data_IF_804795954277
#
_entry.id   IF_804795954277
#
_cell.length_a   1.000
_cell.length_b   1.000
_cell.length_c   1.000
_cell.angle_alpha   90.00
_cell.angle_beta   90.00
_cell.angle_gamma   90.00
#
_symmetry.space_group_name_H-M   'P 1'
#
loop_
_entity.id
_entity.type
_entity.pdbx_description
1 polymer ?
#
# COMPACT_ATOMS: atom_id res chain seq x y z
N UNK A 1 -21.36 11.02 5.37
CA UNK A 1 -21.05 9.71 5.19
C UNK A 1 -19.30 9.16 4.11
N UNK A 2 -18.26 9.02 4.85
CA UNK A 2 -17.32 8.74 4.72
C UNK A 2 -17.25 7.72 3.59
N UNK A 3 -16.50 7.60 2.32
CA UNK A 3 -16.64 6.67 1.38
C UNK A 3 -17.81 6.67 0.68
N UNK A 4 -18.12 7.81 -0.17
CA UNK A 4 -18.77 8.05 -0.77
C UNK A 4 -19.08 7.17 -2.36
N UNK A 5 -19.80 6.78 -2.64
CA UNK A 5 -19.63 5.42 -3.95
C UNK A 5 -20.17 6.80 -4.68
N UNK A 6 -19.52 6.92 -6.44
CA UNK A 6 -19.60 7.53 -7.17
C UNK A 6 -20.90 7.35 -7.79
N UNK A 7 -21.91 8.66 -8.11
CA UNK A 7 -23.10 8.40 -8.86
C UNK A 7 -23.16 8.00 -9.99
N UNK A 8 -22.07 8.29 -10.65
CA UNK A 8 -21.65 7.54 -12.17
C UNK A 8 -21.79 6.19 -12.41
N UNK A 9 -21.85 5.24 -11.42
CA UNK A 9 -21.11 3.82 -11.20
C UNK A 9 -22.38 3.39 -10.78
N UNK A 10 -22.58 1.68 -11.74
CA UNK A 10 -23.74 1.14 -11.67
C UNK A 10 -24.35 1.10 -10.06
N UNK A 11 -25.74 0.67 -9.61
CA UNK A 11 -25.70 0.80 -8.39
C UNK A 11 -25.30 -1.25 -8.81
N UNK A 12 -25.95 -1.90 -9.42
CA UNK A 12 -25.93 -3.47 -9.59
C UNK A 12 -23.89 -3.80 -9.42
N UNK A 13 -23.00 -2.81 -9.53
CA UNK A 13 -22.20 -3.12 -8.89
C UNK A 13 -21.19 -3.01 -7.60
N UNK A 14 -22.41 -2.53 -6.96
CA UNK A 14 -22.17 -2.26 -5.43
C UNK A 14 -22.58 -3.91 -4.60
N UNK A 15 -21.38 -4.01 -3.94
CA UNK A 15 -21.35 -5.99 -3.54
C UNK A 15 -21.72 -5.43 -1.89
N UNK A 16 -21.86 -6.29 -1.08
CA UNK A 16 -22.13 -6.70 0.29
C UNK A 16 -21.72 -7.88 0.67
N UNK A 17 -20.58 -7.09 1.16
CA UNK A 17 -19.54 -8.35 2.22
C UNK A 17 -19.64 -8.69 3.33
N UNK A 18 -20.35 -7.58 3.80
CA UNK A 18 -21.27 -7.86 5.65
C UNK A 18 -22.33 -7.18 5.30
N UNK A 19 -23.04 -7.41 7.23
CA UNK A 19 -24.10 -6.84 7.29
C UNK A 19 -23.79 -5.25 7.84
N UNK A 20 -22.25 -4.65 7.68
CA UNK A 20 -22.34 -3.35 8.05
C UNK A 20 -22.06 -2.49 7.04
N UNK A 21 -23.33 -1.65 6.64
CA UNK A 21 -23.50 -0.47 5.55
C UNK A 21 -21.80 0.14 5.12
N UNK A 22 -21.48 0.46 6.32
CA UNK A 22 -19.94 1.33 6.15
C UNK A 22 -18.45 0.77 5.70
N UNK A 23 -18.43 -0.66 6.27
CA UNK A 23 -17.59 -1.98 6.02
C UNK A 23 -17.81 -2.16 4.45
N UNK A 24 -18.92 -2.20 4.06
CA UNK A 24 -19.42 -1.97 2.46
C UNK A 24 -19.00 -0.94 1.37
N UNK A 25 -19.29 -0.01 2.48
CA UNK A 25 -19.14 1.26 1.21
C UNK A 25 -17.45 1.73 1.16
N UNK A 26 -16.46 1.11 2.13
CA UNK A 26 -15.49 1.31 2.11
C UNK A 26 -14.54 0.17 1.05
N UNK A 27 -15.00 -1.32 1.32
CA UNK A 27 -15.03 -2.18 0.43
C UNK A 27 -15.41 -1.77 -1.28
N UNK A 28 -16.43 -1.22 -1.73
CA UNK A 28 -16.79 -0.80 -3.10
C UNK A 28 -15.63 0.61 -3.35
N UNK A 29 -15.54 1.54 -2.26
CA UNK A 29 -14.66 2.14 -2.85
C UNK A 29 -13.22 1.74 -3.30
N UNK A 30 -12.63 0.96 -2.31
CA UNK A 30 -11.75 -0.19 -2.29
C UNK A 30 -11.19 -0.67 -4.14
N UNK A 31 -12.83 -1.23 -4.33
CA UNK A 31 -12.53 -2.04 -5.23
C UNK A 31 -12.31 -0.86 -6.64
N UNK A 32 -13.23 0.16 -6.53
CA UNK A 32 -12.92 1.74 -7.61
C UNK A 32 -11.50 2.01 -7.84
N UNK A 33 -11.41 1.99 -6.47
CA UNK A 33 -9.14 3.03 -6.40
C UNK A 33 -8.67 1.16 -7.11
N UNK A 34 -8.77 -0.01 -6.69
CA UNK A 34 -8.07 -0.86 -7.49
C UNK A 34 -8.40 -0.75 -9.30
N UNK A 35 -9.68 -0.96 -9.24
CA UNK A 35 -9.84 -0.75 -10.65
C UNK A 35 -9.46 0.64 -11.59
N UNK A 36 -9.45 1.74 -10.74
CA UNK A 36 -8.41 2.85 -11.62
C UNK A 36 -7.14 2.65 -11.53
N UNK A 37 -6.66 1.67 -10.69
CA UNK A 37 -4.90 1.64 -10.41
C UNK A 37 -4.78 0.54 -11.49
N UNK A 38 -5.40 -0.91 -11.40
CA UNK A 38 -5.27 -1.36 -13.14
C UNK A 38 -5.74 -0.71 -14.56
N UNK A 39 -5.91 0.44 -14.72
CA UNK A 39 -6.19 1.68 -15.48
C UNK A 39 -4.81 1.74 -15.83
N UNK A 40 -4.39 2.79 -14.69
CA UNK A 40 -2.98 3.07 -14.66
C UNK A 40 -2.20 2.35 -14.72
N UNK A 41 -2.07 0.55 -14.49
CA UNK A 41 -0.92 -0.12 -14.65
C UNK A 41 -0.72 -0.72 -15.88
N UNK A 42 -2.29 -0.65 -16.97
CA UNK A 42 -2.28 -0.95 -18.27
C UNK A 42 -1.76 0.17 -18.93
N UNK A 43 -1.80 2.17 -18.50
CA UNK A 43 -0.95 3.08 -19.63
C UNK A 43 0.36 2.53 -19.53
N UNK A 44 1.03 2.17 -18.37
CA UNK A 44 2.24 2.04 -18.75
C UNK A 44 3.05 0.72 -19.64
N UNK A 45 2.17 -0.36 -19.22
CA UNK A 45 2.35 -1.28 -19.99
C UNK A 45 2.12 -1.48 -21.39
N UNK A 46 0.72 -0.81 -22.10
CA UNK A 46 0.92 0.02 -23.15
C UNK A 46 1.96 0.89 -23.54
N UNK A 47 2.50 1.65 -23.03
CA UNK A 47 3.63 2.33 -23.25
C UNK A 47 5.21 1.85 -22.87
N UNK A 48 5.30 0.93 -22.60
CA UNK A 48 6.97 -0.01 -23.10
C UNK A 48 7.12 0.77 -21.11
N UNK A 49 6.58 1.36 -20.15
CA UNK A 49 7.26 1.67 -19.69
C UNK A 49 7.11 1.34 -17.95
N UNK A 50 6.25 0.49 -18.05
CA UNK A 50 5.96 -0.55 -16.96
C UNK A 50 7.41 -1.41 -16.43
N UNK A 51 8.22 -1.40 -17.02
CA UNK A 51 9.32 -3.05 -16.32
C UNK A 51 10.43 -1.93 -16.02
N UNK A 52 10.53 -0.55 -16.63
CA UNK A 52 11.50 0.33 -16.32
C UNK A 52 11.22 1.68 -14.74
N UNK A 53 9.76 0.87 -14.30
CA UNK A 53 9.39 2.08 -13.60
C UNK A 53 9.07 1.23 -12.16
N UNK A 54 9.72 1.99 -11.40
CA UNK A 54 9.48 1.69 -9.72
C UNK A 54 7.85 1.83 -9.08
N UNK A 55 7.78 1.11 -8.97
CA UNK A 55 5.93 1.18 -8.13
C UNK A 55 6.50 1.17 -6.83
N UNK A 56 6.01 1.89 -6.17
CA UNK A 56 5.58 2.06 -4.72
C UNK A 56 4.01 2.33 -4.19
N UNK A 57 3.56 1.46 -3.82
CA UNK A 57 1.95 1.81 -3.06
C UNK A 57 2.00 1.88 -1.77
N UNK A 58 1.25 2.82 -1.25
CA UNK A 58 1.26 3.00 0.56
C UNK A 58 -0.02 3.42 0.31
N UNK A 59 -0.58 3.05 1.99
CA UNK A 59 -1.61 3.85 2.25
C UNK A 59 -1.01 4.92 3.31
N UNK A 60 -1.75 6.50 3.23
CA UNK A 60 -1.18 7.10 3.97
C UNK A 60 -1.68 7.19 5.83
N UNK A 61 -2.71 6.11 5.90
CA UNK A 61 -3.35 5.69 6.95
C UNK A 61 -3.92 4.82 6.94
N UNK A 62 -4.30 3.99 8.38
CA UNK A 62 -5.22 2.96 8.54
C UNK A 62 -6.64 3.49 8.36
N UNK A 63 -7.85 2.90 8.63
CA UNK A 63 -8.85 3.14 9.43
C UNK A 63 -9.98 1.92 10.42
N UNK A 64 -10.50 2.58 11.17
CA UNK A 64 -10.57 1.51 12.45
C UNK A 64 -11.90 1.60 12.21
N UNK A 65 -12.46 0.07 11.60
CA UNK A 65 -13.67 -0.26 11.89
C UNK A 65 -14.60 -0.11 13.51
N UNK A 66 -15.52 -0.69 13.65
CA UNK A 66 -16.22 -0.93 14.99
C UNK A 66 -15.62 -2.80 15.32
N UNK A 67 -14.50 -2.62 14.85
CA UNK A 67 -14.22 -4.24 15.28
C UNK A 67 -14.04 -4.36 16.33
N UNK A 68 -14.28 -5.21 17.37
CA UNK A 68 -14.22 -5.83 18.87
C UNK A 68 -15.01 -4.26 20.02
N UNK A 69 -15.76 -3.74 19.19
CA UNK A 69 -16.38 -2.93 20.25
C UNK A 69 -16.04 -1.66 20.89
N UNK A 70 -15.07 -1.44 19.86
CA UNK A 70 -14.44 0.08 20.13
C UNK A 70 -15.71 1.42 20.16
N UNK A 71 -15.59 2.20 20.82
CA UNK A 71 -15.77 2.99 21.12
C UNK A 71 -15.27 4.60 20.16
N UNK A 72 -14.20 4.24 19.58
CA UNK A 72 -13.81 5.33 18.56
C UNK A 72 -13.54 4.40 17.55
N UNK A 73 -14.62 4.85 16.52
CA UNK A 73 -14.46 4.79 14.69
C UNK A 73 -13.59 6.20 14.23
N UNK A 74 -12.75 5.24 13.15
CA UNK A 74 -12.49 6.26 12.07
C UNK A 74 -10.48 6.47 12.97
N UNK A 75 -9.75 7.16 12.44
CA UNK A 75 -8.35 7.36 12.37
C UNK A 75 -8.25 8.60 13.92
N UNK A 76 -8.83 9.42 14.09
CA UNK A 76 -8.46 10.71 15.07
C UNK A 76 -9.00 10.04 16.79
N UNK A 77 -7.27 10.25 17.54
CA UNK A 77 -7.79 9.31 18.76
C UNK A 77 -7.59 7.98 19.08
N UNK A 78 -7.55 7.25 18.13
CA UNK A 78 -7.66 6.14 17.93
C UNK A 78 -6.18 5.36 17.90
N UNK A 79 -5.72 4.43 19.34
CA UNK A 79 -5.04 3.80 19.82
C UNK A 79 -4.78 2.84 19.01
N UNK A 80 -5.60 2.27 18.37
CA UNK A 80 -5.51 1.29 17.78
C UNK A 80 -4.56 1.05 16.68
N UNK A 81 -3.77 -0.45 16.29
CA UNK A 81 -2.60 -0.56 15.29
C UNK A 81 -3.70 -0.75 14.10
N UNK A 82 -4.88 -1.17 13.73
CA UNK A 82 -5.84 -1.05 12.81
C UNK A 82 -5.64 0.55 11.94
N UNK A 83 -5.41 1.92 12.76
CA UNK A 83 -5.11 3.02 12.32
C UNK A 83 -3.92 3.32 11.63
N UNK A 84 -2.87 2.71 11.94
CA UNK A 84 -1.58 2.76 11.66
C UNK A 84 -1.04 2.01 10.83
N UNK A 85 -1.45 0.74 10.93
CA UNK A 85 -0.56 -0.85 9.81
C UNK A 85 -1.56 0.00 8.31
N UNK A 86 -0.62 -0.05 7.61
CA UNK A 86 -0.73 0.11 5.81
C UNK A 86 -0.17 -0.45 4.86
N UNK A 87 -0.91 -0.86 4.05
CA UNK A 87 -0.16 -1.62 2.76
C UNK A 87 1.04 -0.97 2.56
N UNK A 88 2.54 -1.51 2.13
CA UNK A 88 3.62 -0.83 1.55
C UNK A 88 4.01 -1.98 0.86
N UNK A 89 3.77 -1.53 -0.33
CA UNK A 89 4.33 -2.54 -1.86
C UNK A 89 5.46 -1.74 -2.76
N UNK A 90 6.87 -2.96 -2.84
CA UNK A 90 7.64 -2.10 -3.86
C UNK A 90 7.71 -3.12 -4.77
N UNK A 91 7.51 -2.66 -6.30
CA UNK A 91 6.99 -3.64 -7.25
C UNK A 91 7.98 -2.82 -8.72
N UNK A 92 9.21 -3.36 -9.19
CA UNK A 92 9.96 -3.67 -10.19
C UNK A 92 10.34 -4.90 -10.47
N UNK A 93 10.47 -5.12 -12.27
CA UNK A 93 10.75 -6.83 -12.40
C UNK A 93 11.94 -6.91 -12.13
N UNK A 94 13.23 -6.12 -11.52
CA UNK A 94 14.22 -6.48 -10.86
C UNK A 94 14.37 -6.96 -9.46
N UNK A 95 13.01 -6.64 -8.77
CA UNK A 95 13.22 -6.85 -7.21
C UNK A 95 12.35 -8.56 -7.05
N UNK A 96 13.16 -9.52 -6.79
CA UNK A 96 12.80 -10.80 -5.79
C UNK A 96 11.51 -10.30 -5.33
N UNK A 97 10.41 -11.14 -5.57
CA UNK A 97 9.04 -11.27 -4.69
C UNK A 97 9.25 -11.86 -3.47
N UNK A 98 9.24 -10.73 -1.95
CA UNK A 98 9.25 -11.25 -0.87
C UNK A 98 8.57 -10.92 -0.12
N UNK A 99 7.45 -11.51 0.87
CA UNK A 99 7.12 -10.89 1.87
C UNK A 99 8.43 -10.70 2.95
N UNK A 100 8.14 -9.06 3.93
CA UNK A 100 9.12 -8.64 4.82
C UNK A 100 7.84 -8.83 5.84
N UNK A 101 8.78 -8.91 7.36
CA UNK A 101 7.97 -8.99 8.38
C UNK A 101 8.90 -8.27 9.77
N UNK A 102 8.29 -7.19 10.09
CA UNK A 102 8.88 -6.70 11.02
C UNK A 102 8.03 -5.05 11.17
N UNK A 103 8.72 -4.21 11.79
CA UNK A 103 7.83 -2.82 12.16
C UNK A 103 8.75 -1.63 10.90
N UNK A 104 8.03 -1.19 9.91
CA UNK A 104 8.35 -0.32 9.02
C UNK A 104 7.58 0.78 9.21
N UNK A 105 8.05 2.17 8.87
CA UNK A 105 7.57 3.62 8.57
C UNK A 105 7.46 3.74 7.18
N UNK A 106 6.38 4.54 6.78
CA UNK A 106 6.61 5.27 5.41
C UNK A 106 7.87 6.41 5.84
N UNK A 107 8.53 6.82 6.61
CA UNK A 107 9.70 7.10 6.84
C UNK A 107 10.89 6.76 5.93
N UNK A 108 10.69 5.06 6.21
CA UNK A 108 11.39 4.21 5.68
C UNK A 108 11.30 4.30 3.79
N UNK A 109 10.50 4.94 2.84
CA UNK A 109 9.93 4.69 1.76
C UNK A 109 11.79 5.17 0.90
N UNK A 110 12.27 6.52 1.64
CA UNK A 110 13.06 7.35 1.34
C UNK A 110 14.53 6.84 1.31
N UNK A 111 14.71 6.62 2.01
CA UNK A 111 16.53 5.78 2.08
C UNK A 111 16.19 4.11 1.16
N UNK A 112 14.65 3.56 1.46
CA UNK A 112 14.78 2.64 0.80
C UNK A 112 14.54 2.64 -1.04
N UNK A 113 14.35 3.60 -1.42
CA UNK A 113 14.40 4.20 -2.59
C UNK A 113 15.48 4.38 -2.76
N UNK A 114 16.47 5.69 -2.08
CA UNK A 114 18.18 5.52 -2.40
C UNK A 114 18.87 4.45 -2.90
N UNK A 115 18.66 3.24 -1.78
CA UNK A 115 19.33 2.07 -1.69
C UNK A 115 19.17 1.50 -2.87
N UNK A 116 17.70 1.14 -3.40
CA UNK A 116 17.21 0.18 -5.14
C UNK A 116 18.28 1.58 -6.07
N UNK A 117 17.92 2.67 -6.11
CA UNK A 117 18.70 3.52 -7.32
C UNK A 117 20.02 3.41 -7.12
N UNK A 118 20.84 3.36 -6.13
CA UNK A 118 22.67 3.74 -6.28
C UNK A 118 22.77 2.35 -6.24
N UNK A 119 22.04 0.89 -5.42
CA UNK A 119 22.21 0.10 -5.72
C UNK A 119 22.00 -1.20 -7.19
N UNK A 120 21.33 -0.79 -7.60
CA UNK A 120 21.20 -0.91 -9.60
C UNK A 120 22.32 0.00 -10.09
N UNK A 121 23.06 1.13 -9.86
CA UNK A 121 24.00 1.58 -10.56
C UNK A 121 25.22 0.79 -10.02
N UNK A 122 25.84 -0.11 -8.76
CA UNK A 122 26.90 -0.77 -8.68
C UNK A 122 26.88 -2.33 -9.03
N UNK A 123 25.83 -2.88 -9.03
CA UNK A 123 25.87 -3.90 -9.51
C UNK A 123 24.52 -4.69 -9.77
N UNK A 124 24.12 -4.88 -10.92
CA UNK A 124 22.49 -5.63 -11.56
C UNK A 124 21.89 -6.87 -10.71
N UNK A 125 22.78 -7.50 -9.85
CA UNK A 125 22.58 -9.00 -9.83
C UNK A 125 22.20 -9.37 -7.98
N UNK A 126 22.42 -8.15 -7.33
CA UNK A 126 22.78 -8.08 -5.75
C UNK A 126 21.80 -7.09 -4.95
N UNK A 127 20.43 -6.79 -5.64
CA UNK A 127 19.67 -5.94 -4.99
C UNK A 127 18.88 -6.23 -4.04
N UNK A 128 18.19 -7.18 -3.71
CA UNK A 128 17.47 -7.83 -2.54
C UNK A 128 18.12 -8.18 -1.13
N UNK A 129 19.64 -8.21 -1.21
CA UNK A 129 20.49 -8.15 0.13
C UNK A 129 20.76 -7.13 0.62
N UNK A 130 20.44 -5.94 -0.07
CA UNK A 130 20.94 -4.80 0.47
C UNK A 130 19.75 -4.08 0.60
N UNK A 131 19.10 -4.18 0.45
CA UNK A 131 17.49 -3.82 1.02
C UNK A 131 17.11 -4.32 2.79
N UNK A 132 17.34 -5.21 2.77
CA UNK A 132 17.34 -5.97 4.10
C UNK A 132 18.09 -5.47 5.06
N UNK A 133 19.29 -5.69 4.69
CA UNK A 133 20.93 -4.90 5.65
C UNK A 133 20.51 -3.27 5.80
N UNK A 134 19.84 -2.60 5.10
CA UNK A 134 19.61 -1.68 5.16
C UNK A 134 18.38 -1.11 6.30
N UNK A 135 17.57 -1.63 6.17
CA UNK A 135 16.63 -1.46 7.20
C UNK A 135 16.86 -1.99 8.64
N UNK A 136 17.59 -3.25 8.65
CA UNK A 136 17.98 -3.86 9.88
C UNK A 136 19.14 -2.89 10.62
N UNK A 137 20.05 -2.39 9.65
CA UNK A 137 20.62 -1.67 10.17
C UNK A 137 20.43 -0.01 11.08
N UNK A 138 19.02 0.38 10.51
CA UNK A 138 18.27 1.46 10.86
C UNK A 138 17.32 1.01 12.09
N UNK A 139 17.34 -0.01 12.49
CA UNK A 139 16.48 -0.22 14.09
C UNK A 139 17.87 -0.80 14.99
N UNK A 140 18.82 -0.30 14.67
CA UNK A 140 19.99 -0.88 15.61
C UNK A 140 20.45 0.41 15.65
N UNK A 141 20.51 1.65 15.33
CA UNK A 141 20.49 2.71 15.70
C UNK A 141 19.37 3.47 16.81
N UNK A 142 18.21 3.34 17.43
CA UNK A 142 17.69 3.56 17.92
C UNK A 142 17.11 2.69 19.44
#
# INVERSE_FOLDING_TARGET
>A
EPFLYPEDRSYNDYQYYTNDPRINAHLNTLKITDELFGKLIHGFKSRKLYDDTLFIVVSDHGYVFNDYGSQTVGLLSSPLESAFSVPLIFHNRYLQPKQLHGQYSTMDILPTIMDILLSSSKNKKKLTNQLLSSVENQQLKT
#
